data_IF_597754920256
#
_entry.id   IF_597754920256
#
_cell.length_a   1.000
_cell.length_b   1.000
_cell.length_c   1.000
_cell.angle_alpha   90.00
_cell.angle_beta   90.00
_cell.angle_gamma   90.00
#
_symmetry.space_group_name_H-M   'P 1'
#
loop_
_entity.id
_entity.type
_entity.pdbx_description
1 polymer ?
#
# COMPACT_ATOMS: atom_id res chain seq x y z
N UNK A 1 -7.92 -8.08 1.10
CA UNK A 1 -8.10 -8.75 -1.06
C UNK A 1 -6.50 -7.92 -1.03
N UNK A 2 -6.25 -8.26 -1.87
CA UNK A 2 -4.74 -8.34 -2.71
C UNK A 2 -4.86 -8.07 -4.41
N UNK A 3 -4.03 -7.44 -4.55
CA UNK A 3 -4.31 -6.78 -6.52
C UNK A 3 -2.93 -6.32 -7.07
N UNK A 4 -2.75 -6.70 -7.96
CA UNK A 4 -1.64 -6.50 -8.92
C UNK A 4 -2.25 -5.93 -9.93
N UNK A 5 -2.21 -4.67 -10.28
CA UNK A 5 -2.34 -3.94 -11.59
C UNK A 5 -1.32 -3.68 -12.21
N UNK A 6 -0.87 -3.90 -13.93
CA UNK A 6 0.03 -3.86 -14.46
C UNK A 6 -0.61 -3.16 -15.93
N UNK A 7 -0.36 -1.90 -16.05
CA UNK A 7 -0.91 -0.70 -17.27
C UNK A 7 0.20 -1.18 -17.88
N UNK A 8 0.07 -1.20 -19.14
CA UNK A 8 0.94 -0.44 -20.16
C UNK A 8 0.90 0.74 -20.13
N UNK A 9 2.24 1.45 -21.07
CA UNK A 9 2.18 2.74 -21.61
C UNK A 9 1.01 3.25 -22.62
N UNK A 10 0.71 2.21 -23.64
CA UNK A 10 -0.37 2.27 -24.56
C UNK A 10 -1.62 2.29 -23.61
N UNK A 11 -2.06 2.48 -22.56
CA UNK A 11 -3.12 1.91 -21.81
C UNK A 11 -3.84 0.77 -22.59
N UNK A 12 -3.02 -0.26 -22.82
CA UNK A 12 -3.98 -1.51 -23.20
C UNK A 12 -4.30 -2.77 -22.99
N UNK A 13 -2.67 -3.18 -22.09
CA UNK A 13 -2.87 -4.04 -20.99
C UNK A 13 -3.51 -3.36 -19.81
N UNK A 14 -3.67 -4.12 -19.11
CA UNK A 14 -4.38 -4.12 -17.64
C UNK A 14 -4.51 -5.44 -17.19
N UNK A 15 -3.46 -5.80 -16.04
CA UNK A 15 -4.16 -7.11 -15.67
C UNK A 15 -3.86 -7.17 -13.89
N UNK A 16 -5.50 -7.79 -13.64
CA UNK A 16 -6.43 -7.47 -12.12
C UNK A 16 -5.99 -8.75 -11.84
N UNK A 17 -4.85 -8.92 -10.85
CA UNK A 17 -4.60 -9.88 -10.28
C UNK A 17 -5.74 -10.14 -8.64
N UNK A 18 -7.03 -10.06 -8.69
CA UNK A 18 -8.00 -10.39 -7.81
C UNK A 18 -7.56 -11.51 -6.73
N UNK A 19 -7.28 -11.28 -5.67
CA UNK A 19 -7.10 -12.62 -4.59
C UNK A 19 -7.93 -12.07 -3.13
N UNK A 20 -9.35 -13.50 -3.43
CA UNK A 20 -10.01 -13.72 -2.66
C UNK A 20 -10.10 -14.64 -1.86
N UNK A 21 -9.85 -15.47 -0.75
CA UNK A 21 -9.97 -16.46 -0.06
C UNK A 21 -11.11 -17.33 -0.95
N UNK A 22 -12.23 -17.22 -1.08
CA UNK A 22 -13.41 -17.59 -1.86
C UNK A 22 -14.15 -16.60 -2.52
N UNK A 23 -15.36 -17.07 -3.39
CA UNK A 23 -16.09 -16.32 -3.67
C UNK A 23 -16.77 -14.97 -3.19
N UNK A 24 -17.40 -15.09 -2.03
CA UNK A 24 -17.66 -14.10 -1.06
C UNK A 24 -17.05 -13.07 -0.56
N UNK A 25 -15.51 -13.48 -0.49
CA UNK A 25 -14.61 -12.76 -0.30
C UNK A 25 -14.15 -11.29 -1.61
N UNK A 26 -14.54 -11.80 -2.76
CA UNK A 26 -14.51 -10.85 -4.05
C UNK A 26 -14.93 -9.06 -3.77
N UNK A 27 -14.80 -8.27 -3.78
CA UNK A 27 -15.20 -7.18 -3.76
C UNK A 27 -15.62 -6.86 -5.64
N UNK A 28 -16.61 -6.29 -5.56
CA UNK A 28 -16.88 -5.57 -6.27
C UNK A 28 -17.08 -7.06 -7.81
N UNK A 29 -17.07 -7.98 -7.29
CA UNK A 29 -17.11 -9.20 -7.94
C UNK A 29 -18.69 -9.09 -8.78
N UNK A 30 -20.04 -8.52 -8.55
CA UNK A 30 -20.46 -7.97 -10.00
C UNK A 30 -20.50 -6.68 -10.98
N UNK A 31 -19.49 -5.85 -10.32
CA UNK A 31 -19.11 -4.99 -10.83
C UNK A 31 -17.91 -4.98 -11.75
N UNK A 32 -16.88 -6.00 -11.64
CA UNK A 32 -15.93 -6.32 -12.42
C UNK A 32 -16.45 -6.93 -13.72
N UNK A 33 -16.80 -6.10 -14.87
CA UNK A 33 -17.16 -6.52 -15.60
C UNK A 33 -16.31 -7.86 -16.55
N UNK A 34 -17.07 -8.48 -17.42
CA UNK A 34 -16.06 -9.42 -18.42
C UNK A 34 -15.73 -8.62 -19.15
N UNK A 35 -14.88 -7.99 -19.43
CA UNK A 35 -13.67 -6.71 -20.10
C UNK A 35 -13.95 -7.36 -21.37
N UNK A 36 -14.62 -7.89 -22.02
CA UNK A 36 -14.90 -8.77 -23.41
C UNK A 36 -14.40 -7.57 -24.19
N UNK A 37 -13.75 -7.90 -25.11
CA UNK A 37 -13.22 -6.75 -26.50
C UNK A 37 -12.79 -5.09 -25.55
N UNK A 38 -12.10 -5.88 -24.37
CA UNK A 38 -11.01 -4.76 -23.78
C UNK A 38 -9.94 -5.11 -23.65
N UNK A 39 -8.82 -4.09 -24.36
CA UNK A 39 -7.70 -4.72 -24.17
C UNK A 39 -6.98 -5.20 -22.67
N UNK A 40 -7.73 -5.02 -21.97
CA UNK A 40 -7.58 -5.66 -20.68
C UNK A 40 -7.65 -7.34 -20.49
N UNK A 41 -6.81 -7.68 -19.87
CA UNK A 41 -6.91 -9.28 -19.53
C UNK A 41 -7.17 -9.26 -17.76
N UNK A 42 -7.98 -10.16 -17.63
CA UNK A 42 -8.40 -10.24 -15.78
C UNK A 42 -8.03 -11.85 -15.60
N UNK A 43 -7.02 -12.15 -14.57
CA UNK A 43 -6.83 -13.51 -13.75
C UNK A 43 -7.01 -13.57 -12.22
N UNK A 44 -8.14 -14.19 -11.78
CA UNK A 44 -9.19 -14.36 -10.71
C UNK A 44 -8.07 -15.14 -9.84
N UNK A 45 -7.50 -14.68 -8.38
CA UNK A 45 -6.90 -16.01 -7.76
C UNK A 45 -7.59 -16.84 -7.13
N UNK A 46 -8.10 -17.96 -6.10
CA UNK A 46 -8.92 -18.55 -5.04
C UNK A 46 -7.46 -19.35 -4.49
N UNK A 47 -7.37 -19.06 -3.30
CA UNK A 47 -6.65 -19.95 -2.20
C UNK A 47 -6.98 -20.86 -1.44
N UNK A 48 -8.90 -20.57 -1.30
CA UNK A 48 -9.51 -21.66 -0.63
C UNK A 48 -11.07 -21.55 -1.58
N UNK A 49 -11.12 -22.22 -2.51
CA UNK A 49 -12.34 -22.02 -3.85
C UNK A 49 -13.25 -23.25 -3.00
N UNK A 50 -14.42 -22.83 -3.06
CA UNK A 50 -15.52 -23.08 -2.70
C UNK A 50 -16.03 -24.68 -2.97
N UNK A 51 -16.80 -25.62 -2.55
CA UNK A 51 -16.89 -26.47 -3.76
C UNK A 51 -18.32 -26.15 -4.51
N UNK A 52 -18.81 -25.03 -4.10
CA UNK A 52 -19.92 -24.36 -5.14
C UNK A 52 -19.25 -23.45 -5.89
N UNK A 53 -18.22 -23.22 -5.96
CA UNK A 53 -17.11 -22.20 -6.92
C UNK A 53 -16.52 -22.83 -8.31
N UNK A 54 -17.07 -22.60 -9.23
CA UNK A 54 -16.58 -22.83 -11.02
C UNK A 54 -15.00 -22.04 -11.12
N UNK A 55 -14.33 -23.59 -11.67
CA UNK A 55 -12.69 -22.45 -12.29
C UNK A 55 -13.71 -22.46 -13.68
N UNK A 56 -13.00 -21.02 -14.05
CA UNK A 56 -13.00 -20.26 -15.42
C UNK A 56 -14.37 -19.52 -15.42
N UNK A 57 -15.46 -19.92 -14.16
CA UNK A 57 -16.35 -18.87 -14.52
C UNK A 57 -16.48 -17.63 -12.93
N UNK A 58 -15.47 -18.10 -11.61
CA UNK A 58 -15.88 -17.39 -10.66
C UNK A 58 -14.15 -17.29 -10.37
N UNK A 59 -13.20 -18.12 -10.88
CA UNK A 59 -11.90 -18.04 -10.70
C UNK A 59 -11.03 -18.82 -11.67
N UNK A 60 -9.84 -18.33 -11.86
CA UNK A 60 -9.13 -18.72 -13.26
C UNK A 60 -7.85 -19.39 -12.84
N UNK A 61 -7.41 -19.17 -12.20
CA UNK A 61 -6.28 -19.94 -11.46
C UNK A 61 -6.53 -20.32 -10.01
N UNK A 62 -6.04 -21.74 -9.44
CA UNK A 62 -6.19 -21.58 -7.55
C UNK A 62 -4.67 -21.66 -7.19
N UNK A 63 -4.67 -21.35 -5.71
CA UNK A 63 -3.76 -20.35 -5.25
C UNK A 63 -3.07 -19.08 -4.91
N UNK A 64 -2.24 -19.30 -4.98
CA UNK A 64 -1.23 -17.55 -5.08
C UNK A 64 -0.95 -17.38 -6.49
N UNK A 65 -0.70 -16.45 -7.29
CA UNK A 65 0.13 -16.05 -8.42
C UNK A 65 1.52 -16.22 -8.01
N UNK A 66 2.38 -16.79 -8.57
CA UNK A 66 4.08 -17.71 -8.50
C UNK A 66 4.36 -16.74 -9.72
N UNK A 67 5.71 -16.51 -9.79
CA UNK A 67 6.98 -16.16 -10.48
C UNK A 67 6.99 -16.37 -12.34
N UNK A 68 6.05 -17.86 -12.76
CA UNK A 68 5.58 -18.13 -13.68
C UNK A 68 4.32 -17.85 -14.50
N UNK A 69 3.65 -17.37 -13.71
CA UNK A 69 2.52 -17.10 -13.62
C UNK A 69 2.47 -15.51 -13.78
N UNK A 70 3.24 -15.11 -13.33
CA UNK A 70 3.56 -13.15 -13.17
C UNK A 70 4.80 -12.77 -14.74
N UNK A 71 5.25 -13.88 -15.14
CA UNK A 71 5.95 -13.99 -16.37
C UNK A 71 5.07 -14.49 -17.26
N UNK A 72 3.67 -15.37 -17.21
CA UNK A 72 3.13 -15.05 -18.19
C UNK A 72 2.28 -14.00 -18.31
N UNK A 73 1.45 -13.49 -17.76
CA UNK A 73 0.98 -12.49 -17.40
C UNK A 73 1.95 -10.96 -18.03
N UNK A 74 2.53 -10.78 -17.81
CA UNK A 74 3.59 -9.77 -18.07
C UNK A 74 4.29 -10.04 -19.38
N UNK A 75 4.74 -11.17 -19.71
CA UNK A 75 6.15 -10.99 -20.87
C UNK A 75 5.33 -11.07 -22.14
N UNK A 76 4.19 -10.46 -22.40
CA UNK A 76 2.97 -10.94 -23.58
C UNK A 76 3.91 -9.66 -24.30
N UNK A 77 4.55 -9.55 -25.66
CA UNK A 77 5.15 -8.52 -26.23
C UNK A 77 3.33 -7.88 -26.44
N UNK A 78 3.31 -6.28 -26.45
CA UNK A 78 2.18 -5.29 -27.05
C UNK A 78 3.02 -4.50 -28.28
N UNK A 79 2.22 -3.91 -29.00
CA UNK A 79 2.06 -3.03 -29.79
C UNK A 79 2.14 -1.77 -29.52
N UNK A 80 2.48 -0.18 -29.35
CA UNK A 80 1.77 0.76 -29.36
C UNK A 80 2.79 1.96 -29.93
N UNK A 81 1.79 3.14 -30.36
CA UNK A 81 2.29 4.08 -31.40
C UNK A 81 2.64 5.30 -29.99
N UNK A 82 4.08 5.82 -29.98
CA UNK A 82 4.19 6.43 -28.61
C UNK A 82 4.04 7.76 -29.71
N UNK A 83 3.09 9.06 -29.26
CA UNK A 83 3.23 10.17 -29.91
C UNK A 83 3.07 10.62 -31.44
N UNK A 84 2.86 9.82 -31.63
CA UNK A 84 2.44 9.76 -33.82
C UNK A 84 3.57 9.47 -34.31
N UNK A 85 4.82 8.58 -33.83
CA UNK A 85 6.28 8.27 -33.88
C UNK A 85 5.90 6.96 -35.15
N UNK A 86 4.63 6.07 -35.00
CA UNK A 86 4.75 4.65 -35.87
C UNK A 86 4.67 3.84 -34.61
N UNK A 87 4.20 2.37 -34.99
CA UNK A 87 4.50 0.98 -34.43
C UNK A 87 5.64 0.86 -33.60
N UNK A 88 5.13 0.86 -32.30
CA UNK A 88 6.71 0.25 -31.52
C UNK A 88 6.33 -1.28 -31.31
N UNK A 89 7.21 -2.46 -31.17
CA UNK A 89 6.89 -3.31 -30.51
C UNK A 89 7.67 -3.22 -29.21
N UNK A 90 7.38 -3.07 -28.21
CA UNK A 90 7.63 -3.02 -26.52
C UNK A 90 7.69 -4.58 -26.11
N UNK A 91 8.43 -5.01 -25.19
CA UNK A 91 8.85 -6.05 -24.42
C UNK A 91 7.27 -6.06 -23.14
N UNK A 92 6.90 -7.04 -22.49
CA UNK A 92 6.42 -6.56 -21.13
C UNK A 92 6.77 -5.63 -20.33
N UNK A 93 8.33 -5.96 -19.87
CA UNK A 93 9.13 -5.22 -18.64
C UNK A 93 8.87 -3.98 -19.05
N UNK A 94 8.84 -3.10 -20.10
CA UNK A 94 8.13 -1.77 -20.14
C UNK A 94 6.76 -1.82 -19.65
N UNK A 95 6.10 -1.77 -18.58
CA UNK A 95 4.96 -1.52 -17.99
C UNK A 95 4.73 -1.22 -16.17
N UNK A 96 4.14 -0.67 -15.99
CA UNK A 96 4.08 0.06 -14.76
C UNK A 96 3.11 -1.17 -13.85
N UNK A 97 3.53 -1.39 -13.03
CA UNK A 97 2.95 -2.32 -12.20
C UNK A 97 2.44 -1.85 -10.54
N UNK A 98 1.35 -1.46 -10.28
CA UNK A 98 0.55 -1.33 -9.33
C UNK A 98 0.16 -2.19 -8.39
N UNK A 99 0.96 -2.57 -6.84
CA UNK A 99 0.55 -3.52 -6.04
C UNK A 99 -0.26 -3.00 -5.20
N UNK A 100 -0.97 -3.73 -4.47
CA UNK A 100 -1.57 -3.60 -3.12
C UNK A 100 -2.07 -4.40 -2.21
N UNK A 101 -1.78 -4.66 -1.32
CA UNK A 101 -2.39 -6.40 -0.27
C UNK A 101 -1.88 -6.43 1.13
N UNK A 102 -1.05 -7.79 1.21
CA UNK A 102 -0.80 -8.36 2.58
C UNK A 102 0.55 -7.76 2.03
N UNK A 103 1.45 -7.52 3.56
CA UNK A 103 3.18 -7.31 3.33
C UNK A 103 3.43 -8.25 2.43
N UNK A 104 3.20 -9.23 3.01
CA UNK A 104 4.00 -11.07 2.59
C UNK A 104 3.80 -10.95 0.75
N UNK A 105 2.60 -10.53 0.55
CA UNK A 105 1.96 -10.47 -1.11
C UNK A 105 2.94 -9.39 -1.81
N UNK A 106 2.94 -8.62 -1.38
CA UNK A 106 3.39 -7.33 -1.98
C UNK A 106 4.83 -7.50 -2.09
N UNK A 107 5.39 -8.31 -0.82
CA UNK A 107 7.65 -8.45 -0.82
C UNK A 107 7.42 -9.37 -2.02
N UNK A 108 6.67 -10.40 -2.49
CA UNK A 108 6.96 -11.54 -3.56
C UNK A 108 6.47 -11.07 -4.87
N UNK A 109 5.86 -9.95 -5.10
CA UNK A 109 5.45 -9.60 -6.46
C UNK A 109 6.57 -8.78 -7.13
N UNK A 110 6.78 -7.81 -5.72
CA UNK A 110 8.05 -6.88 -6.00
C UNK A 110 9.19 -7.37 -6.40
N UNK A 111 9.33 -8.78 -5.81
CA UNK A 111 10.59 -9.90 -6.19
C UNK A 111 10.33 -10.15 -7.74
N UNK A 112 9.45 -10.84 -8.67
CA UNK A 112 8.35 -11.14 -9.58
C UNK A 112 9.40 -9.82 -10.42
N UNK A 113 8.51 -9.11 -9.97
CA UNK A 113 8.58 -7.90 -11.38
C UNK A 113 10.15 -7.52 -11.23
N UNK A 114 10.81 -7.37 -10.01
CA UNK A 114 12.19 -6.63 -10.17
C UNK A 114 13.06 -8.05 -11.15
N UNK A 115 12.75 -9.07 -10.95
CA UNK A 115 13.14 -10.47 -11.49
C UNK A 115 13.12 -10.82 -13.02
N UNK A 116 11.48 -10.32 -13.23
CA UNK A 116 11.31 -10.03 -14.91
C UNK A 116 11.85 -8.59 -15.32
N UNK A 117 12.62 -8.27 -14.70
CA UNK A 117 13.92 -6.52 -15.73
C UNK A 117 12.38 -5.38 -15.69
N UNK A 118 11.39 -5.51 -14.47
CA UNK A 118 10.62 -4.32 -14.38
C UNK A 118 11.56 -3.24 -13.81
N UNK A 119 12.06 -2.13 -14.14
CA UNK A 119 12.40 -0.90 -13.42
C UNK A 119 11.49 -0.76 -12.13
N UNK A 120 12.30 -0.69 -11.06
CA UNK A 120 11.78 0.05 -9.67
C UNK A 120 10.88 0.82 -10.03
N UNK A 121 11.31 2.30 -10.45
CA UNK A 121 10.42 3.61 -10.69
C UNK A 121 8.73 2.95 -11.24
N UNK A 122 8.65 1.85 -12.14
CA UNK A 122 7.61 1.41 -12.44
C UNK A 122 7.13 0.76 -11.38
N UNK A 123 7.35 0.24 -10.49
CA UNK A 123 6.84 -0.84 -9.30
C UNK A 123 6.11 -0.22 -8.43
N UNK A 124 4.91 0.57 -8.72
CA UNK A 124 4.21 1.35 -7.17
C UNK A 124 3.87 0.30 -6.62
N UNK A 125 3.77 0.88 -4.83
CA UNK A 125 2.90 -0.17 -4.09
C UNK A 125 2.08 0.69 -3.09
N UNK A 126 1.03 0.41 -2.93
CA UNK A 126 0.33 0.93 -1.70
C UNK A 126 0.00 -0.07 -0.60
N UNK A 127 0.58 0.09 0.56
CA UNK A 127 0.03 -0.82 1.48
C UNK A 127 -0.75 -0.47 2.49
N UNK A 128 -1.21 -1.39 3.04
CA UNK A 128 -2.30 -1.06 3.87
C UNK A 128 -2.54 -1.88 5.34
N UNK A 129 -1.37 -2.26 5.42
CA UNK A 129 -1.14 -2.69 6.76
C UNK A 129 -1.16 -1.47 8.02
N UNK A 130 -2.02 -2.49 9.15
CA UNK A 130 -1.97 -1.86 10.19
C UNK A 130 -0.30 -1.39 10.79
N UNK A 131 -0.03 -0.27 10.98
CA UNK A 131 1.26 0.14 11.36
C UNK A 131 1.08 0.07 12.65
N UNK A 132 1.27 -1.34 13.38
CA UNK A 132 0.93 -1.12 14.70
C UNK A 132 1.93 -0.31 15.28
N UNK A 133 1.14 0.49 16.33
CA UNK A 133 1.84 1.66 17.23
C UNK A 133 3.19 0.70 17.81
N UNK A 134 4.22 0.99 17.73
CA UNK A 134 5.40 0.67 18.33
C UNK A 134 5.53 1.37 19.50
N UNK A 135 5.52 0.87 20.74
CA UNK A 135 5.80 1.86 22.22
C UNK A 135 7.42 1.64 22.04
N UNK A 136 7.91 2.91 22.67
CA UNK A 136 8.95 3.15 23.23
C UNK A 136 9.51 2.33 24.53
N UNK A 137 10.39 2.52 24.76
CA UNK A 137 10.56 2.17 26.47
C UNK A 137 10.04 3.24 27.54
N UNK A 138 9.68 4.19 26.86
CA UNK A 138 9.43 5.42 28.03
C UNK A 138 7.82 5.21 28.38
N UNK A 139 8.08 4.99 29.94
CA UNK A 139 6.38 5.00 30.99
C UNK A 139 5.78 6.49 31.16
N UNK A 140 6.55 7.61 30.60
CA UNK A 140 5.93 9.00 30.74
C UNK A 140 6.75 9.87 29.58
N UNK A 141 6.23 10.66 28.80
CA UNK A 141 6.62 11.89 28.23
C UNK A 141 5.74 13.35 28.33
N UNK A 142 6.23 14.06 28.01
CA UNK A 142 6.05 15.63 28.28
C UNK A 142 5.95 15.28 26.53
N UNK A 143 4.73 15.99 25.79
CA UNK A 143 4.66 16.19 24.63
C UNK A 143 4.15 17.51 24.32
N UNK A 144 5.45 18.75 23.66
CA UNK A 144 5.35 19.60 23.54
C UNK A 144 4.75 19.94 22.13
N UNK A 145 3.68 21.01 22.07
CA UNK A 145 3.33 21.43 20.55
C UNK A 145 3.85 22.56 20.09
N UNK A 146 4.96 22.91 19.83
CA UNK A 146 5.51 24.53 19.69
C UNK A 146 4.95 25.41 18.94
N UNK A 147 4.04 25.20 17.90
CA UNK A 147 3.03 26.83 17.69
C UNK A 147 2.13 26.78 18.24
N UNK A 148 1.37 26.22 18.34
CA UNK A 148 -0.03 26.24 19.51
C UNK A 148 0.46 26.20 20.87
N UNK A 149 1.64 26.18 21.03
CA UNK A 149 2.07 26.50 22.50
C UNK A 149 1.47 25.50 23.96
N UNK A 150 0.53 24.57 23.78
CA UNK A 150 0.25 23.26 24.04
C UNK A 150 0.72 22.36 24.31
N UNK A 151 0.86 21.42 25.37
CA UNK A 151 1.58 20.44 26.31
C UNK A 151 0.61 19.20 26.73
N UNK A 152 0.98 18.16 26.64
CA UNK A 152 0.47 17.05 26.84
C UNK A 152 1.46 16.04 27.93
N UNK A 153 0.81 15.31 28.47
CA UNK A 153 1.41 13.88 29.06
C UNK A 153 1.01 12.84 28.73
N UNK A 154 1.76 12.17 27.75
CA UNK A 154 1.90 10.75 27.60
C UNK A 154 2.07 9.82 28.43
N UNK A 155 1.19 8.83 28.75
CA UNK A 155 1.05 7.53 29.66
C UNK A 155 0.89 6.45 29.17
N UNK A 156 2.41 5.44 29.25
CA UNK A 156 2.84 4.06 28.94
C UNK A 156 0.99 3.02 29.05
N UNK A 157 0.62 3.17 30.53
CA UNK A 157 -0.74 2.57 30.44
C UNK A 157 -1.96 2.78 29.50
N UNK A 158 -2.18 4.09 29.00
CA UNK A 158 -3.21 4.32 27.96
C UNK A 158 -2.16 4.88 26.74
N UNK A 159 -1.85 3.96 25.94
CA UNK A 159 -1.19 3.93 25.01
C UNK A 159 -1.73 4.98 23.87
N UNK A 160 -1.36 6.10 23.22
CA UNK A 160 -2.08 6.78 22.66
C UNK A 160 -0.83 7.09 21.30
N UNK A 161 -1.49 7.75 20.27
CA UNK A 161 -0.43 7.61 18.99
C UNK A 161 -0.09 9.64 19.26
N UNK A 162 0.57 10.41 18.87
CA UNK A 162 0.96 11.66 19.22
C UNK A 162 -0.08 12.40 18.66
N UNK A 163 -0.70 11.76 17.38
CA UNK A 163 -1.72 12.54 16.73
C UNK A 163 -3.10 12.45 18.07
N UNK A 164 -3.50 11.38 18.51
CA UNK A 164 -4.81 11.10 19.78
C UNK A 164 -4.39 12.06 20.65
N UNK A 165 -2.89 12.04 21.06
CA UNK A 165 -2.75 12.61 22.19
C UNK A 165 -2.74 14.26 22.05
N UNK A 166 -2.53 15.10 20.52
CA UNK A 166 -3.00 16.42 20.16
C UNK A 166 -4.45 16.33 19.83
N UNK A 167 -5.06 15.53 19.38
CA UNK A 167 -6.34 15.41 19.65
C UNK A 167 -7.04 15.90 21.40
N UNK A 168 -6.58 15.01 22.08
CA UNK A 168 -7.00 14.94 23.36
C UNK A 168 -6.89 16.39 24.14
N UNK A 169 -6.59 17.41 23.04
CA UNK A 169 -5.77 18.53 23.98
C UNK A 169 -6.58 20.03 23.36
N UNK A 170 -7.43 19.20 22.35
CA UNK A 170 -8.22 19.98 21.62
C UNK A 170 -7.62 20.64 20.30
N UNK A 171 -6.13 19.96 19.82
CA UNK A 171 -5.77 20.25 18.75
C UNK A 171 -6.74 19.44 17.60
N UNK A 172 -6.34 19.76 15.91
CA UNK A 172 -6.78 19.63 14.88
C UNK A 172 -5.49 19.38 13.88
N UNK A 173 -4.58 18.81 14.20
CA UNK A 173 -3.48 18.31 13.32
C UNK A 173 -4.01 17.98 12.11
N UNK A 174 -3.13 18.01 10.85
CA UNK A 174 -3.66 17.28 9.52
C UNK A 174 -3.53 15.77 9.85
N UNK A 175 -4.51 15.27 9.34
CA UNK A 175 -4.41 13.59 9.38
C UNK A 175 -5.06 13.13 8.04
N UNK A 176 -5.03 11.41 7.84
CA UNK A 176 -5.75 11.04 6.53
C UNK A 176 -6.07 9.67 6.90
N UNK A 177 -4.89 8.71 6.59
CA UNK A 177 -5.38 7.27 6.86
C UNK A 177 -5.52 6.34 8.32
N UNK A 178 -4.68 7.44 9.12
CA UNK A 178 -4.37 7.21 10.09
C UNK A 178 -3.48 5.87 10.96
N UNK A 179 -3.23 4.86 9.55
CA UNK A 179 -2.49 4.08 9.30
C UNK A 179 -0.85 4.10 9.43
N UNK A 180 -0.30 5.29 8.97
CA UNK A 180 1.12 5.80 8.88
C UNK A 180 1.44 5.54 7.29
N UNK A 181 0.53 5.92 6.34
CA UNK A 181 0.41 4.97 5.24
C UNK A 181 0.64 6.29 4.14
N UNK A 182 -0.19 7.49 4.23
CA UNK A 182 -0.67 8.60 3.23
C UNK A 182 0.22 9.59 3.40
N UNK A 183 0.70 9.63 4.51
CA UNK A 183 2.09 11.14 4.94
C UNK A 183 0.86 12.43 5.43
N UNK A 184 -0.13 12.61 5.39
CA UNK A 184 -1.04 13.32 5.99
C UNK A 184 -0.64 14.42 7.14
N UNK A 185 -0.30 13.40 8.01
CA UNK A 185 -0.23 13.71 9.31
C UNK A 185 1.31 14.01 9.84
N UNK A 186 2.37 14.23 8.60
CA UNK A 186 3.41 14.48 8.90
C UNK A 186 4.07 15.95 9.39
N UNK A 187 4.70 15.96 10.85
CA UNK A 187 5.06 17.29 11.13
C UNK A 187 6.46 16.93 11.84
N UNK A 188 7.06 18.20 11.74
CA UNK A 188 8.86 17.79 12.20
C UNK A 188 8.67 18.05 13.81
N UNK A 189 9.97 17.02 13.84
CA UNK A 189 10.13 16.54 15.55
C UNK A 189 10.96 17.87 15.52
N UNK A 190 10.96 18.65 16.82
CA UNK A 190 11.65 19.98 17.31
C UNK A 190 12.47 20.23 18.43
N UNK A 191 12.20 18.61 19.36
CA UNK A 191 13.10 18.06 20.03
C UNK A 191 12.88 16.19 20.78
N UNK A 192 13.61 15.75 21.50
CA UNK A 192 13.34 14.25 21.76
C UNK A 192 12.82 12.95 20.71
N UNK A 193 12.95 12.16 20.97
CA UNK A 193 12.55 10.67 19.76
C UNK A 193 11.65 10.38 20.23
N UNK A 194 10.79 9.58 18.87
CA UNK A 194 9.74 9.10 18.55
C UNK A 194 10.24 7.28 18.44
N UNK A 195 9.46 6.76 18.51
CA UNK A 195 9.22 5.09 18.38
C UNK A 195 7.75 5.38 17.34
N UNK A 196 8.24 4.50 16.05
CA UNK A 196 7.53 4.64 14.85
C UNK A 196 7.54 5.51 14.47
N UNK A 197 6.81 6.00 12.94
CA UNK A 197 6.45 6.79 12.07
C UNK A 197 7.29 7.71 11.37
N UNK A 198 8.60 7.21 11.62
CA UNK A 198 9.74 8.10 11.30
C UNK A 198 10.04 7.96 9.60
N UNK A 199 10.11 9.10 9.31
CA UNK A 199 9.90 9.23 7.57
C UNK A 199 11.29 9.36 6.77
N UNK A 200 12.12 8.97 5.66
CA UNK A 200 13.51 9.14 5.55
C UNK A 200 13.57 10.22 5.54
N UNK A 201 12.81 11.53 5.25
CA UNK A 201 13.35 12.99 5.46
C UNK A 201 13.53 13.35 6.49
N UNK A 202 13.28 13.10 7.49
CA UNK A 202 13.59 13.07 9.22
C UNK A 202 12.23 13.50 9.49
N UNK A 203 11.04 14.00 9.19
CA UNK A 203 9.32 13.51 9.99
C UNK A 203 9.01 12.75 10.14
N UNK A 204 7.93 12.99 11.12
CA UNK A 204 7.28 12.08 11.87
C UNK A 204 5.63 11.94 11.61
N UNK A 205 5.16 11.22 11.86
CA UNK A 205 4.11 10.50 11.26
C UNK A 205 3.23 10.34 12.78
N UNK A 206 2.52 11.59 12.64
CA UNK A 206 2.04 12.13 14.28
C UNK A 206 0.97 10.89 14.74
N UNK A 207 0.18 9.98 13.60
CA UNK A 207 -0.61 8.67 13.48
C UNK A 207 -0.23 7.55 14.31
N UNK A 208 1.13 7.21 14.05
CA UNK A 208 2.03 6.10 13.80
C UNK A 208 3.15 6.08 15.15
N UNK A 209 3.42 6.99 15.40
CA UNK A 209 4.23 7.93 16.32
C UNK A 209 3.90 7.53 17.65
N UNK A 210 4.59 7.11 18.51
CA UNK A 210 4.58 7.17 19.82
C UNK A 210 6.12 7.69 20.58
N UNK A 211 6.33 8.83 21.87
CA UNK A 211 7.18 8.68 22.49
C UNK A 211 8.18 7.60 22.83
N UNK A 212 9.53 8.13 22.35
CA UNK A 212 10.71 7.23 23.15
C UNK A 212 11.65 8.03 23.99
N UNK A 213 10.94 9.44 24.13
CA UNK A 213 12.28 10.36 25.16
C UNK A 213 11.26 10.74 26.31
N UNK A 214 11.59 11.24 27.21
CA UNK A 214 9.91 11.38 28.70
C UNK A 214 10.42 12.86 28.07
N UNK A 215 10.96 13.89 27.52
CA UNK A 215 10.36 14.99 26.77
C UNK A 215 10.23 14.90 24.97
N UNK A 216 9.03 15.12 24.45
CA UNK A 216 8.97 15.14 23.04
C UNK A 216 8.42 16.66 21.98
N UNK A 217 9.33 17.38 21.08
CA UNK A 217 8.27 18.66 20.62
C UNK A 217 8.08 18.08 18.92
N UNK A 218 7.11 18.38 18.96
CA UNK A 218 6.21 18.58 17.83
C UNK A 218 5.94 20.16 17.00
N UNK A 219 6.33 20.31 15.95
CA UNK A 219 5.73 21.48 15.21
C UNK A 219 4.30 21.49 14.55
N UNK A 220 3.32 21.78 15.89
CA UNK A 220 1.90 21.45 15.72
C UNK A 220 1.72 22.50 16.79
#
# INVERSE_FOLDING_TARGET
MASVLVEEPSGVGAILACMGGHSSRVAFRDDIPRFEHRPFSKVVFFTQPRPSDVQGVDYDRRGRPDMETIREIIGTPFTWEPLGSGEIESDGSFSIASICGAPEFETSIKEYLKGLGIPEPLIRSESFSASGVVLGDVERAKVRFTKSKLSATWMKEKPMSLLELAESVGLTPDYGCRAGSCGSCATKLTCGSVSGGIQADGTVLTCSATPASEEVGLDI
#
